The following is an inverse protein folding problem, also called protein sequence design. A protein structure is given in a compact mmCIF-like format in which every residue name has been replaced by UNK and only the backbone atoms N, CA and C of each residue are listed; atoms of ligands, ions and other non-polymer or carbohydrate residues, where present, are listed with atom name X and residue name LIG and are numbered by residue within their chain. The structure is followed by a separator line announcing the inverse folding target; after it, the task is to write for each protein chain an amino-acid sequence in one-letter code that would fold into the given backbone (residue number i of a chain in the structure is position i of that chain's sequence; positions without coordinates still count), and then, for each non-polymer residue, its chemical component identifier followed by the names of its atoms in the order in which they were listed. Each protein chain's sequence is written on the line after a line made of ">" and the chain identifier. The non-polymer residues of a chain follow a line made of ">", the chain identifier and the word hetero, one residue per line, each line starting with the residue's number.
data_IF_398232130102
#
_entry.id   IF_398232130102
#
_cell.length_a   1.000
_cell.length_b   1.000
_cell.length_c   1.000
_cell.angle_alpha   90.00
_cell.angle_beta   90.00
_cell.angle_gamma   90.00
#
_symmetry.space_group_name_H-M   'P 1'
#
loop_
_entity.id
_entity.type
_entity.pdbx_description
1 polymer ?
#
# COMPACT_ATOMS: atom_id res chain seq x y z
N UNK A 1 9.98 -5.92 -2.80
CA UNK A 1 9.33 -4.47 -3.49
C UNK A 1 7.98 -4.74 -3.85
N UNK A 2 7.22 -4.69 -3.08
CA UNK A 2 5.57 -4.36 -3.33
C UNK A 2 4.96 -2.82 -3.37
N UNK A 3 5.68 -1.76 -2.27
CA UNK A 3 4.84 -0.71 -2.50
C UNK A 3 5.49 -0.14 -3.34
N UNK A 4 6.58 0.47 -4.13
CA UNK A 4 6.93 0.89 -5.36
C UNK A 4 6.04 -0.06 -6.43
N UNK A 5 6.21 -1.04 -6.57
CA UNK A 5 4.97 -2.01 -7.94
C UNK A 5 3.64 -1.44 -7.68
N UNK A 6 3.26 -1.22 -6.30
CA UNK A 6 1.87 -0.74 -6.32
C UNK A 6 1.47 0.55 -6.64
N UNK A 7 2.77 1.44 -6.30
CA UNK A 7 2.65 3.28 -6.81
C UNK A 7 2.80 3.18 -8.41
N UNK A 8 3.78 2.34 -9.00
CA UNK A 8 4.10 2.58 -10.43
C UNK A 8 2.92 2.63 -11.31
N UNK A 9 1.94 1.03 -10.31
CA UNK A 9 0.92 0.57 -11.35
C UNK A 9 -0.42 1.04 -11.00
N UNK A 10 -0.45 2.21 -10.12
CA UNK A 10 -1.88 2.54 -9.64
C UNK A 10 -2.11 1.63 -9.03
N UNK A 11 -2.05 0.68 -8.23
CA UNK A 11 -2.20 -0.96 -7.56
C UNK A 11 -3.05 -0.04 -6.00
N UNK A 12 -3.65 -0.95 -5.52
CA UNK A 12 -4.23 -1.20 -4.34
C UNK A 12 -3.65 -2.07 -3.23
N UNK A 13 -2.78 -1.81 -2.24
CA UNK A 13 -2.10 -2.72 -1.11
C UNK A 13 -3.05 -3.15 -0.14
N UNK A 14 -3.54 -4.38 0.00
CA UNK A 14 -4.45 -5.02 0.61
C UNK A 14 -3.40 -5.54 1.78
N UNK A 15 -3.76 -5.13 2.92
CA UNK A 15 -2.37 -5.13 4.30
C UNK A 15 -2.89 -5.30 5.89
N UNK A 16 -3.24 -6.21 6.42
CA UNK A 16 -3.13 -5.91 7.97
C UNK A 16 -2.17 -5.10 8.57
N UNK A 17 -1.03 -4.35 7.99
CA UNK A 17 0.18 -3.58 8.44
C UNK A 17 -0.19 -2.30 8.06
N UNK A 18 -1.31 -1.42 8.29
CA UNK A 18 -1.68 -0.36 7.64
C UNK A 18 -0.10 0.75 7.53
N UNK A 19 0.60 0.87 8.96
CA UNK A 19 1.83 1.26 9.82
C UNK A 19 2.38 1.47 8.46
N UNK A 20 2.88 0.48 8.24
CA UNK A 20 4.16 0.20 7.10
C UNK A 20 3.97 1.22 6.21
N UNK A 21 2.59 0.80 5.48
CA UNK A 21 2.45 1.48 4.12
C UNK A 21 1.99 2.93 4.23
N UNK A 22 1.23 3.45 5.27
CA UNK A 22 0.63 4.86 5.56
C UNK A 22 1.88 5.81 6.06
N UNK A 23 3.06 5.88 5.83
CA UNK A 23 4.62 6.32 5.90
C UNK A 23 4.83 6.76 4.14
N UNK A 24 4.25 6.03 3.47
CA UNK A 24 4.44 5.88 1.94
C UNK A 24 3.38 6.71 1.02
N UNK A 25 3.72 7.92 0.44
CA UNK A 25 3.07 9.09 -0.02
C UNK A 25 2.93 8.47 -1.68
N UNK A 26 1.33 8.77 -1.36
CA UNK A 26 0.69 8.10 -3.04
C UNK A 26 0.67 6.72 -3.20
N UNK A 27 0.23 5.68 -1.93
CA UNK A 27 0.07 4.25 -2.09
C UNK A 27 -1.16 4.59 -2.00
N UNK A 28 -2.03 3.59 -2.43
CA UNK A 28 -3.17 3.12 -1.88
C UNK A 28 -3.21 1.78 -0.81
N UNK A 29 -3.80 1.69 0.67
CA UNK A 29 -4.01 0.75 1.19
C UNK A 29 -5.10 0.41 1.47
N UNK A 30 -5.89 -0.90 1.56
CA UNK A 30 -6.92 -1.16 2.32
C UNK A 30 -6.66 -2.45 3.63
N UNK A 31 -7.44 -2.18 4.34
CA UNK A 31 -8.03 -3.34 5.24
C UNK A 31 -9.21 -4.64 5.13
N UNK A 32 -8.56 -5.53 4.86
CA UNK A 32 -9.69 -6.30 4.63
C UNK A 32 -10.74 -7.46 5.61
N UNK A 33 -9.82 -6.77 6.93
CA UNK A 33 -9.91 -7.69 8.49
C UNK A 33 -10.76 -7.23 9.22
#
# INVERSE_FOLDING_TARGET
>A
MIAGHARSRGLVVVTNNLREFERIPGIRIEDWC
#
